data_IF_923242922460
#
_entry.id   IF_923242922460
#
_cell.length_a   1.000
_cell.length_b   1.000
_cell.length_c   1.000
_cell.angle_alpha   90.00
_cell.angle_beta   90.00
_cell.angle_gamma   90.00
#
_symmetry.space_group_name_H-M   'P 1'
#
loop_
_entity.id
_entity.type
_entity.pdbx_description
1 polymer ?
#
# COMPACT_ATOMS: atom_id res chain seq x y z
N UNK A 1 -19.32 -9.90 -18.89
CA UNK A 1 -19.42 -8.74 -18.91
C UNK A 1 -19.27 -7.83 -17.94
N UNK A 2 -19.33 -6.55 -17.96
CA UNK A 2 -18.90 -5.55 -16.84
C UNK A 2 -20.54 -5.85 -16.06
N UNK A 3 -20.46 -5.23 -14.42
CA UNK A 3 -21.65 -4.53 -13.77
C UNK A 3 -20.94 -3.28 -13.12
N UNK A 4 -22.24 -2.17 -13.79
CA UNK A 4 -21.76 -1.02 -12.32
C UNK A 4 -22.06 -1.33 -10.56
N UNK A 5 -20.62 -1.06 -9.82
CA UNK A 5 -20.84 -0.68 -8.39
C UNK A 5 -20.47 0.23 -7.59
N UNK A 6 -20.95 0.59 -6.98
CA UNK A 6 -20.67 1.88 -6.20
C UNK A 6 -19.78 1.57 -4.96
N UNK A 7 -18.20 2.22 -4.91
CA UNK A 7 -17.42 1.90 -3.30
C UNK A 7 -17.42 3.08 -3.07
N UNK A 8 -17.42 3.22 -1.64
CA UNK A 8 -17.39 4.72 -0.88
C UNK A 8 -18.24 5.89 -1.71
N UNK A 9 -19.43 5.25 -2.16
CA UNK A 9 -20.03 6.41 -3.15
C UNK A 9 -19.48 6.70 -4.29
N UNK A 10 -18.36 6.30 -4.43
CA UNK A 10 -18.13 6.32 -6.13
C UNK A 10 -17.92 5.29 -7.31
N UNK A 11 -18.65 5.84 -8.65
CA UNK A 11 -19.25 5.16 -9.35
C UNK A 11 -17.77 3.76 -10.01
N UNK A 12 -18.44 2.68 -10.70
CA UNK A 12 -16.99 2.13 -10.94
C UNK A 12 -18.10 0.84 -11.31
N UNK A 13 -16.84 -0.18 -12.27
CA UNK A 13 -17.61 -1.51 -12.83
C UNK A 13 -16.62 -2.53 -12.38
N UNK A 14 -17.02 -3.48 -12.35
CA UNK A 14 -16.27 -4.85 -12.14
C UNK A 14 -16.44 -5.83 -13.06
N UNK A 15 -15.92 -6.84 -13.69
CA UNK A 15 -16.35 -8.12 -14.21
C UNK A 15 -17.26 -8.92 -13.17
N UNK A 16 -18.16 -9.35 -14.36
CA UNK A 16 -19.48 -9.99 -13.48
C UNK A 16 -18.49 -11.47 -12.74
N UNK A 17 -18.24 -12.20 -13.23
CA UNK A 17 -17.50 -13.31 -12.93
C UNK A 17 -16.42 -13.40 -11.63
N UNK A 18 -16.08 -11.96 -11.53
CA UNK A 18 -14.90 -11.58 -10.72
C UNK A 18 -15.76 -10.96 -9.31
N UNK A 19 -16.95 -10.62 -9.12
CA UNK A 19 -18.05 -10.13 -8.24
C UNK A 19 -17.95 -11.31 -7.55
N UNK A 20 -17.38 -11.30 -6.17
CA UNK A 20 -17.42 -11.97 -4.95
C UNK A 20 -17.69 -11.11 -3.86
N UNK A 21 -18.60 -11.64 -2.90
CA UNK A 21 -18.89 -11.02 -1.80
C UNK A 21 -17.45 -11.43 -1.05
N UNK A 22 -17.00 -10.02 -0.71
CA UNK A 22 -16.01 -9.84 0.26
C UNK A 22 -16.34 -9.85 1.56
N UNK A 23 -15.72 -10.92 2.37
CA UNK A 23 -16.38 -10.74 4.16
C UNK A 23 -15.31 -9.73 4.83
N UNK A 24 -14.77 -8.93 5.26
CA UNK A 24 -13.97 -9.16 6.39
C UNK A 24 -13.60 -9.54 7.36
N UNK A 25 -12.47 -10.00 6.94
CA UNK A 25 -11.68 -10.99 7.93
C UNK A 25 -11.21 -10.37 9.12
N UNK A 26 -11.67 -11.46 10.22
CA UNK A 26 -11.43 -11.04 11.76
C UNK A 26 -10.31 -10.59 12.08
N UNK A 27 -8.92 -11.23 11.49
CA UNK A 27 -7.40 -10.56 11.69
C UNK A 27 -7.02 -9.93 10.78
N UNK A 28 -6.30 -8.96 10.69
CA UNK A 28 -5.79 -7.74 9.93
C UNK A 28 -4.97 -8.37 8.99
N UNK A 29 -4.90 -8.18 8.03
CA UNK A 29 -4.00 -8.78 7.02
C UNK A 29 -2.80 -7.22 6.81
N UNK A 30 -1.91 -7.49 7.19
CA UNK A 30 -0.81 -6.14 6.68
C UNK A 30 0.16 -6.84 6.32
N UNK A 31 0.35 -5.99 5.33
CA UNK A 31 1.60 -5.85 3.88
C UNK A 31 2.49 -4.52 3.92
N UNK A 32 4.10 -4.92 4.03
CA UNK A 32 4.91 -4.26 3.30
C UNK A 32 5.24 -4.01 2.16
N UNK A 33 4.46 -2.88 1.35
CA UNK A 33 4.54 -2.80 0.23
C UNK A 33 6.68 -1.72 0.14
N UNK A 34 6.87 -2.27 -0.99
CA UNK A 34 8.01 -1.55 -1.58
C UNK A 34 8.05 -0.37 -2.17
N UNK A 35 9.25 0.39 -2.07
CA UNK A 35 8.79 1.52 -3.73
C UNK A 35 8.53 0.83 -4.83
N UNK A 36 7.68 1.28 -5.36
CA UNK A 36 6.62 1.30 -6.92
C UNK A 36 6.06 0.32 -6.95
N UNK A 37 5.69 -0.24 -5.53
CA UNK A 37 4.44 -1.24 -5.82
C UNK A 37 3.42 -0.99 -6.69
N UNK A 38 3.24 -2.18 -7.46
CA UNK A 38 2.15 -1.73 -8.39
C UNK A 38 0.73 -1.80 -7.49
N UNK A 39 0.53 -2.15 -6.67
CA UNK A 39 -0.78 -1.59 -6.14
C UNK A 39 -1.04 -0.39 -5.86
N UNK A 40 0.11 0.65 -5.45
CA UNK A 40 -0.05 2.09 -5.30
C UNK A 40 0.31 2.78 -6.50
N UNK A 41 0.79 2.07 -7.41
CA UNK A 41 1.31 2.91 -9.02
C UNK A 41 -0.24 4.25 -9.32
N UNK A 42 -1.32 3.15 -9.34
CA UNK A 42 -2.74 4.09 -9.44
C UNK A 42 -3.03 4.78 -10.82
N UNK A 43 -3.24 3.86 -11.85
CA UNK A 43 -3.69 4.32 -12.85
C UNK A 43 -4.16 5.29 -13.24
N UNK A 44 -5.20 5.87 -12.05
CA UNK A 44 -5.95 7.43 -12.31
C UNK A 44 -6.10 7.83 -11.06
N UNK A 45 -6.37 7.43 -9.90
CA UNK A 45 -6.54 7.73 -8.33
C UNK A 45 -6.09 6.49 -7.84
N UNK A 46 -5.73 6.70 -6.39
CA UNK A 46 -5.44 5.66 -5.37
C UNK A 46 -6.42 5.96 -4.29
N UNK A 47 -7.46 7.10 -4.39
CA UNK A 47 -7.68 7.36 -2.84
C UNK A 47 -8.73 6.52 -1.79
N UNK A 48 -8.77 4.78 -2.37
CA UNK A 48 -9.23 4.30 -2.13
C UNK A 48 -8.21 3.08 -1.06
N UNK A 49 -7.10 3.00 -1.69
CA UNK A 49 -5.66 2.94 -1.33
C UNK A 49 -5.34 3.54 -0.09
N UNK A 50 -5.49 4.80 -0.73
CA UNK A 50 -4.17 6.13 0.11
C UNK A 50 -5.14 7.00 0.29
N UNK A 51 -5.12 7.11 1.95
CA UNK A 51 -6.13 8.26 2.25
C UNK A 51 -5.35 9.67 1.98
N UNK A 52 -5.97 10.54 2.14
CA UNK A 52 -5.65 11.92 1.46
C UNK A 52 -4.17 11.95 2.79
N UNK A 53 -4.42 12.22 4.07
CA UNK A 53 -3.46 12.30 4.98
C UNK A 53 -2.03 11.62 4.92
N UNK A 54 -2.00 10.75 3.74
CA UNK A 54 -0.87 10.05 3.87
C UNK A 54 -0.50 9.96 2.26
N UNK A 55 -0.85 11.02 1.23
CA UNK A 55 -0.59 11.08 -0.07
C UNK A 55 0.41 12.13 -0.27
N UNK A 56 1.31 12.98 1.00
CA UNK A 56 2.05 13.76 0.73
C UNK A 56 3.62 12.88 1.45
N UNK A 57 3.01 12.35 1.94
CA UNK A 57 4.00 11.52 2.68
C UNK A 57 4.61 10.15 1.67
N UNK A 58 3.50 9.64 1.29
CA UNK A 58 3.98 7.96 0.32
C UNK A 58 4.48 9.05 -1.07
N UNK A 59 3.76 10.11 -1.69
CA UNK A 59 4.25 10.38 -3.17
C UNK A 59 4.93 12.06 -2.34
N UNK A 60 6.25 12.26 -2.59
CA UNK A 60 6.65 13.45 -1.79
C UNK A 60 6.74 14.41 -3.26
N UNK A 61 5.77 14.35 -4.43
CA UNK A 61 6.60 14.71 -5.48
C UNK A 61 7.90 14.22 -6.30
N UNK A 62 8.26 14.55 -7.72
CA UNK A 62 9.42 14.04 -8.42
C UNK A 62 9.08 12.59 -8.67
N UNK A 63 8.10 12.30 -9.42
CA UNK A 63 7.56 10.52 -9.67
C UNK A 63 7.47 9.27 -8.48
N UNK A 64 8.24 9.78 -7.53
CA UNK A 64 9.00 9.11 -6.29
C UNK A 64 7.50 8.27 -5.83
N UNK A 65 7.10 7.08 -5.42
CA UNK A 65 6.57 6.44 -4.57
C UNK A 65 7.06 6.07 -3.40
N UNK A 66 7.25 6.28 -2.13
CA UNK A 66 7.62 5.66 -0.64
C UNK A 66 7.15 4.49 -0.85
N UNK A 67 8.00 3.22 0.40
CA UNK A 67 7.22 2.01 0.41
C UNK A 67 6.52 2.63 1.79
N UNK A 68 5.54 1.55 1.77
CA UNK A 68 3.76 1.72 2.52
C UNK A 68 3.82 0.65 3.33
N UNK A 69 3.10 0.55 4.16
CA UNK A 69 2.71 -0.29 5.30
C UNK A 69 1.01 -0.20 5.11
N UNK A 70 0.33 -1.06 4.79
CA UNK A 70 -0.67 -1.59 4.16
C UNK A 70 -1.41 -2.69 5.00
N UNK A 71 -2.82 -2.26 5.72
CA UNK A 71 -4.05 -3.19 6.48
C UNK A 71 -5.09 -3.46 5.95
N UNK A 72 -5.35 -4.10 5.74
CA UNK A 72 -6.65 -5.07 4.93
C UNK A 72 -6.47 -3.99 3.43
N UNK A 73 -6.08 -3.60 2.61
CA UNK A 73 -5.22 -2.94 1.67
C UNK A 73 -5.52 -1.55 1.49
N UNK A 74 -5.77 -0.70 2.84
CA UNK A 74 -5.53 0.62 3.00
C UNK A 74 -4.38 1.03 3.76
N UNK A 75 -3.69 1.98 2.90
CA UNK A 75 -2.22 2.27 3.71
C UNK A 75 -2.81 3.14 4.55
N UNK A 76 -1.53 2.74 5.95
CA UNK A 76 -1.50 3.48 6.93
C UNK A 76 -0.54 4.24 7.46
N UNK A 77 0.53 3.79 6.79
CA UNK A 77 1.84 3.90 7.39
C UNK A 77 3.21 4.48 5.92
N UNK A 78 4.15 5.01 6.08
CA UNK A 78 5.43 4.99 5.26
C UNK A 78 6.38 3.75 6.23
N UNK A 79 7.12 2.75 5.65
CA UNK A 79 7.94 2.53 6.29
C UNK A 79 9.79 2.73 5.55
N UNK A 80 10.93 2.43 6.09
CA UNK A 80 12.09 2.02 5.42
C UNK A 80 13.36 1.22 6.02
N UNK A 81 13.92 0.67 5.34
CA UNK A 81 14.96 -0.45 5.90
C UNK A 81 15.84 0.52 6.55
N UNK A 82 16.24 0.46 7.61
CA UNK A 82 17.27 0.88 8.37
C UNK A 82 18.26 -0.62 8.21
N UNK A 83 19.37 0.37 8.19
CA UNK A 83 20.81 -1.24 7.67
C UNK A 83 21.15 -1.11 9.42
N UNK A 84 21.71 -2.27 9.95
CA UNK A 84 22.19 -2.33 10.94
C UNK A 84 23.63 -1.83 11.14
N UNK A 85 24.13 -0.73 11.83
CA UNK A 85 25.69 -0.99 11.96
C UNK A 85 25.88 -2.24 12.81
N UNK A 86 27.46 -2.19 12.24
CA UNK A 86 28.18 -3.20 13.26
C UNK A 86 28.34 -2.66 14.37
N UNK A 87 28.36 -3.67 15.03
CA UNK A 87 28.45 -2.78 16.52
C UNK A 87 30.01 -2.52 17.03
N UNK A 88 30.10 -1.32 17.55
CA UNK A 88 32.35 -0.96 17.42
C UNK A 88 32.82 -2.01 18.45
N UNK A 89 33.41 -2.69 17.77
CA UNK A 89 34.67 -3.58 18.87
C UNK A 89 34.36 -4.98 18.43
N UNK A 90 33.36 -5.09 17.57
CA UNK A 90 33.35 -6.96 17.00
C UNK A 90 34.87 -7.43 15.95
N UNK A 91 35.78 -6.81 15.92
CA UNK A 91 37.07 -6.80 15.03
C UNK A 91 37.61 -7.32 16.37
N UNK A 92 37.58 -8.74 15.96
CA UNK A 92 38.68 -10.17 16.55
C UNK A 92 39.72 -9.34 15.81
N UNK A 93 40.85 -9.32 16.41
CA UNK A 93 42.34 -9.55 16.06
C UNK A 93 42.66 -10.95 15.37
N UNK A 94 42.77 -11.08 14.02
CA UNK A 94 43.50 -11.95 13.74
C UNK A 94 45.14 -11.50 13.44
#
# INVERSE_FOLDING_TARGET
SLVGVTIQGQPGFVLKARLKRVTTSATPQVRLLPAFDAYLLGYRRRDLAVPPSLQRRLQRGGGWLHPAVVVNGRAVAAWSLRKRQPRPGSGGSV
#
